data_IF_595792515375
#
_entry.id   IF_595792515375
#
_cell.length_a   1.000
_cell.length_b   1.000
_cell.length_c   1.000
_cell.angle_alpha   90.00
_cell.angle_beta   90.00
_cell.angle_gamma   90.00
#
_symmetry.space_group_name_H-M   'P 1'
#
loop_
_entity.id
_entity.type
_entity.pdbx_description
1 polymer ?
#
# COMPACT_ATOMS: atom_id res chain seq x y z
N UNK A 1 14.44 4.34 8.82
CA UNK A 1 13.05 4.65 8.56
C UNK A 1 12.20 6.00 9.10
N UNK A 2 12.15 6.24 10.26
CA UNK A 2 12.08 8.05 10.37
C UNK A 2 12.44 9.04 9.69
N UNK A 3 13.56 9.39 9.81
CA UNK A 3 14.15 10.46 8.87
C UNK A 3 14.07 10.12 7.03
N UNK A 4 13.69 8.71 6.15
CA UNK A 4 13.08 8.90 5.37
C UNK A 4 11.65 9.06 5.31
N UNK A 5 10.97 8.99 6.50
CA UNK A 5 9.21 9.03 6.56
C UNK A 5 9.06 10.40 6.16
N UNK A 6 9.93 11.16 7.13
CA UNK A 6 9.72 13.03 7.51
C UNK A 6 10.32 13.72 5.91
N UNK A 7 11.15 13.08 5.50
CA UNK A 7 11.68 13.98 4.57
C UNK A 7 10.94 13.36 3.19
N UNK A 8 10.82 11.96 2.64
CA UNK A 8 9.99 11.84 1.44
C UNK A 8 8.62 12.81 1.15
N UNK A 9 8.76 13.08 -0.16
CA UNK A 9 7.34 13.19 -1.23
C UNK A 9 6.47 12.11 -1.41
N UNK A 10 7.34 10.84 -1.89
CA UNK A 10 6.56 9.70 -1.97
C UNK A 10 7.54 8.78 -1.56
N UNK A 11 6.52 7.82 -0.90
CA UNK A 11 7.27 5.96 -0.56
C UNK A 11 6.69 5.30 -1.45
N UNK A 12 7.11 4.13 -1.80
CA UNK A 12 6.58 2.92 -2.07
C UNK A 12 6.94 1.64 -1.25
N UNK A 13 5.86 0.76 -0.84
CA UNK A 13 6.21 -0.17 -0.01
C UNK A 13 6.95 -1.43 -1.13
N UNK A 14 7.87 -1.98 -0.69
CA UNK A 14 8.37 -3.28 -1.23
C UNK A 14 8.83 -4.62 -0.38
N UNK A 15 8.56 -4.86 0.70
CA UNK A 15 8.87 -5.30 1.85
C UNK A 15 8.20 -7.14 1.13
N UNK A 16 9.32 -8.26 1.36
CA UNK A 16 8.26 -9.60 1.65
C UNK A 16 8.15 -9.46 3.10
N UNK A 17 6.30 -9.74 3.15
CA UNK A 17 5.92 -9.72 3.83
C UNK A 17 5.96 -11.02 4.96
N UNK A 18 6.29 -10.69 6.68
CA UNK A 18 6.62 -11.72 7.61
C UNK A 18 6.21 -10.76 8.81
N UNK A 19 6.58 -11.42 9.82
CA UNK A 19 6.43 -11.16 11.07
C UNK A 19 6.88 -9.72 11.31
N UNK A 20 8.08 -9.12 10.78
CA UNK A 20 8.44 -8.05 11.32
C UNK A 20 7.93 -6.88 10.59
N UNK A 21 7.25 -7.31 8.96
CA UNK A 21 6.44 -6.13 8.36
C UNK A 21 5.18 -5.98 8.80
N UNK A 22 4.57 -6.73 9.41
CA UNK A 22 3.09 -6.60 9.70
C UNK A 22 2.96 -5.47 10.03
N UNK A 23 1.91 -4.37 9.73
CA UNK A 23 1.52 -2.85 10.00
C UNK A 23 2.91 -2.36 9.70
N UNK A 24 3.99 -2.84 9.28
CA UNK A 24 5.26 -1.81 8.87
C UNK A 24 4.66 -0.53 8.85
N UNK A 25 3.50 0.37 8.10
CA UNK A 25 2.73 0.97 8.26
C UNK A 25 1.34 1.61 9.13
N UNK A 26 1.89 1.51 10.17
CA UNK A 26 1.06 1.49 11.49
C UNK A 26 0.64 2.66 11.74
N UNK A 27 -0.64 3.37 12.54
CA UNK A 27 -1.34 4.75 12.75
C UNK A 27 -0.12 5.71 13.11
N UNK A 28 1.01 5.71 13.29
CA UNK A 28 2.10 5.99 13.68
C UNK A 28 2.85 6.77 12.04
N UNK A 29 3.01 5.87 11.64
CA UNK A 29 4.22 6.16 10.56
C UNK A 29 4.15 6.67 9.25
N UNK A 30 2.24 6.54 8.84
CA UNK A 30 2.11 8.01 7.68
C UNK A 30 1.81 8.84 8.25
N UNK A 31 1.69 9.22 9.28
CA UNK A 31 1.44 10.55 10.43
C UNK A 31 3.02 10.94 10.68
N UNK A 32 4.13 10.74 10.07
CA UNK A 32 5.30 11.54 10.51
C UNK A 32 5.72 11.83 9.14
N UNK A 33 5.28 11.61 8.29
CA UNK A 33 4.98 11.77 6.73
C UNK A 33 4.72 13.67 6.53
N UNK A 34 4.83 14.28 5.42
CA UNK A 34 4.19 15.27 4.52
C UNK A 34 3.25 15.21 4.92
N UNK A 35 2.49 16.15 4.86
CA UNK A 35 0.86 16.26 4.65
C UNK A 35 0.38 16.23 3.35
N UNK A 36 1.30 16.59 2.53
CA UNK A 36 1.07 16.57 0.77
C UNK A 36 1.18 14.83 0.16
N UNK A 37 2.03 13.93 0.96
CA UNK A 37 3.02 13.30 1.14
C UNK A 37 1.99 11.99 0.19
N UNK A 38 2.98 11.05 -0.53
CA UNK A 38 2.15 10.07 -1.37
C UNK A 38 2.53 8.96 -1.24
N UNK A 39 1.57 7.75 -0.51
CA UNK A 39 1.45 6.52 -0.02
C UNK A 39 1.53 5.58 -1.08
N UNK A 40 2.51 4.36 -1.59
CA UNK A 40 2.35 3.30 -2.42
C UNK A 40 2.45 2.27 -2.24
N UNK A 41 1.52 1.35 -2.10
CA UNK A 41 1.97 -0.27 -1.83
C UNK A 41 1.62 -1.30 -3.12
N UNK A 42 2.36 -1.95 -3.58
CA UNK A 42 2.28 -2.50 -4.25
C UNK A 42 3.26 -4.17 -3.83
N UNK A 43 3.06 -4.36 -2.66
CA UNK A 43 3.67 -5.32 -2.15
C UNK A 43 2.81 -6.56 -2.02
N UNK A 44 2.76 -6.85 0.31
CA UNK A 44 1.94 -8.00 0.14
C UNK A 44 1.05 -7.43 1.22
N UNK A 45 -0.03 -7.58 1.75
CA UNK A 45 -1.18 -7.44 2.69
C UNK A 45 -0.81 -8.34 4.24
N UNK A 46 -1.10 -7.97 5.12
CA UNK A 46 -0.70 -6.43 5.47
C UNK A 46 0.00 -5.77 6.00
N UNK A 47 0.69 -5.05 5.48
CA UNK A 47 1.97 -3.91 5.60
C UNK A 47 1.44 -2.75 6.06
N UNK A 48 0.33 -2.59 5.67
CA UNK A 48 0.12 -1.13 6.15
C UNK A 48 -1.35 -1.83 7.31
N UNK A 49 -1.32 -0.82 8.41
CA UNK A 49 -2.75 -0.84 9.03
C UNK A 49 -3.75 -0.70 7.97
N UNK A 50 -4.97 -0.97 7.28
CA UNK A 50 -5.64 -0.15 6.65
C UNK A 50 -6.62 0.66 7.03
N UNK A 51 -7.18 0.30 8.64
CA UNK A 51 -8.16 0.64 9.39
C UNK A 51 -7.55 2.11 10.00
N UNK A 52 -6.03 2.20 10.15
CA UNK A 52 -5.43 3.55 10.69
C UNK A 52 -5.64 4.32 9.45
N UNK A 53 -5.15 3.63 8.43
CA UNK A 53 -5.12 4.26 6.73
C UNK A 53 -6.25 5.13 6.63
N UNK A 54 -7.67 4.33 6.61
CA UNK A 54 -8.75 5.12 6.45
C UNK A 54 -8.86 6.41 7.67
N UNK A 55 -8.56 6.51 8.62
CA UNK A 55 -8.27 7.14 9.34
C UNK A 55 -7.93 8.41 9.03
N UNK A 56 -6.55 8.27 8.35
CA UNK A 56 -5.79 9.42 8.07
C UNK A 56 -5.81 10.19 6.88
N UNK A 57 -7.00 9.43 6.18
CA UNK A 57 -7.42 10.04 4.82
C UNK A 57 -8.42 10.62 4.93
N UNK A 58 -9.10 10.13 5.74
CA UNK A 58 -10.36 11.30 6.29
C UNK A 58 -9.85 12.79 6.96
N UNK A 59 -9.07 12.81 8.01
CA UNK A 59 -8.50 14.02 8.49
C UNK A 59 -7.56 14.71 7.86
N UNK A 60 -7.02 14.20 6.87
CA UNK A 60 -5.95 14.45 5.86
C UNK A 60 -6.29 14.51 4.30
N UNK A 61 -6.69 15.70 3.69
CA UNK A 61 -7.34 15.13 2.30
C UNK A 61 -6.15 15.67 1.19
N UNK A 62 -5.00 16.23 2.12
CA UNK A 62 -3.79 16.02 0.85
C UNK A 62 -2.92 15.24 1.06
N UNK A 63 -3.26 14.11 2.28
CA UNK A 63 -2.40 13.14 2.04
C UNK A 63 -2.87 11.63 0.97
N UNK A 64 -2.13 11.37 0.11
CA UNK A 64 -1.99 10.34 -1.00
C UNK A 64 -2.21 8.99 -1.30
N UNK A 65 -2.84 7.86 -1.57
CA UNK A 65 -1.95 6.88 -1.27
C UNK A 65 -2.78 5.84 -2.82
N UNK A 66 -1.65 5.02 -3.61
CA UNK A 66 -1.88 4.25 -4.29
C UNK A 66 -1.67 2.76 -3.95
N UNK A 67 -2.85 1.74 -4.08
CA UNK A 67 -2.94 0.36 -3.40
C UNK A 67 -3.08 -0.60 -4.74
N UNK A 68 -2.22 -1.07 -4.90
CA UNK A 68 -2.72 -2.79 -5.47
C UNK A 68 -2.68 -3.63 -4.89
N UNK A 69 -2.94 -3.56 -3.64
CA UNK A 69 -3.09 -4.83 -2.54
C UNK A 69 -3.27 -4.22 -1.08
N UNK A 70 -4.71 -4.80 -0.55
CA UNK A 70 -5.28 -4.16 0.63
C UNK A 70 -5.82 -5.53 1.30
N UNK A 71 -6.01 -5.85 2.73
CA UNK A 71 -5.95 -6.59 3.40
C UNK A 71 -7.05 -8.04 3.04
N UNK A 72 -7.82 -7.61 2.86
CA UNK A 72 -9.32 -8.27 3.08
C UNK A 72 -9.23 -8.85 1.78
N UNK A 73 -8.91 -8.87 0.59
CA UNK A 73 -9.08 -9.11 -0.34
C UNK A 73 -10.19 -9.80 -1.18
N UNK A 74 -11.12 -9.52 -1.90
CA UNK A 74 -10.97 -8.61 -2.59
C UNK A 74 -12.32 -7.18 -1.97
N UNK A 75 -12.49 -7.17 -0.59
CA UNK A 75 -13.29 -6.69 0.20
C UNK A 75 -12.13 -4.99 0.95
N UNK A 76 -12.48 -4.02 0.22
CA UNK A 76 -12.00 -2.62 1.17
C UNK A 76 -12.53 -2.58 2.45
N UNK A 77 -11.89 -2.15 3.27
CA UNK A 77 -12.29 -1.71 4.78
C UNK A 77 -13.17 -0.12 4.30
N UNK A 78 -14.32 -0.25 5.47
CA UNK A 78 -15.45 0.59 5.20
C UNK A 78 -14.71 2.08 4.99
N UNK A 79 -15.06 2.47 4.19
CA UNK A 79 -14.73 4.05 3.75
C UNK A 79 -13.63 4.60 2.69
N UNK A 80 -12.76 2.99 2.87
CA UNK A 80 -11.75 3.36 1.42
C UNK A 80 -11.71 4.18 0.34
N UNK A 81 -13.34 3.17 -0.22
CA UNK A 81 -13.52 2.96 -1.88
C UNK A 81 -14.57 4.80 -1.80
N UNK A 82 -14.68 5.88 -0.63
CA UNK A 82 -15.50 7.20 -0.75
C UNK A 82 -14.19 7.84 -1.17
N UNK A 83 -12.83 7.51 -0.46
CA UNK A 83 -11.88 8.44 -0.58
C UNK A 83 -11.69 8.86 -1.54
N UNK A 84 -11.47 9.97 -2.13
CA UNK A 84 -11.08 11.57 -3.49
C UNK A 84 -9.83 11.28 -3.56
N UNK A 85 -8.86 10.85 -2.44
CA UNK A 85 -7.41 10.88 -2.32
C UNK A 85 -6.35 9.63 -2.60
N UNK A 86 -7.45 8.62 -3.00
CA UNK A 86 -6.66 7.21 -2.77
C UNK A 86 -7.13 6.55 -4.56
N UNK A 87 -5.99 5.53 -4.73
CA UNK A 87 -6.44 5.13 -6.06
C UNK A 87 -6.01 3.58 -5.56
N UNK A 88 -7.34 2.90 -6.06
CA UNK A 88 -7.11 1.33 -5.56
C UNK A 88 -7.36 0.61 -7.39
N UNK A 89 -6.45 -0.02 -7.49
CA UNK A 89 -6.54 -1.33 -8.78
C UNK A 89 -6.17 -2.78 -7.47
N UNK A 90 -6.90 -3.91 -8.65
CA UNK A 90 -7.45 -5.12 -7.57
C UNK A 90 -6.48 -5.75 -7.96
N UNK A 91 -5.29 -5.58 -7.77
CA UNK A 91 -3.66 -6.66 -7.45
C UNK A 91 -3.37 -7.22 -9.07
N UNK A 92 -2.98 -6.32 -9.55
CA UNK A 92 -2.81 -6.50 -11.05
C UNK A 92 -1.50 -6.31 -11.12
N UNK A 93 -0.27 -5.53 -10.24
CA UNK A 93 0.98 -5.74 -10.29
C UNK A 93 1.85 -6.75 -11.50
N UNK A 94 1.18 -8.27 -11.33
CA UNK A 94 1.65 -9.02 -12.44
C UNK A 94 0.61 -9.82 -13.26
N UNK A 95 -0.69 -8.40 -13.84
CA UNK A 95 -1.22 -9.18 -14.93
C UNK A 95 -0.99 -8.88 -16.31
N UNK A 96 0.54 -8.94 -16.42
CA UNK A 96 0.99 -9.01 -17.56
C UNK A 96 1.47 -10.09 -18.39
N UNK A 97 0.59 -10.41 -19.90
CA UNK A 97 0.95 -12.11 -20.29
C UNK A 97 2.35 -12.51 -20.30
N UNK A 98 3.38 -11.04 -20.36
CA UNK A 98 4.86 -11.63 -20.18
C UNK A 98 5.83 -11.95 -19.17
N UNK A 99 4.85 -11.71 -18.03
CA UNK A 99 5.15 -12.08 -16.30
C UNK A 99 4.28 -13.48 -16.14
N UNK A 100 3.22 -13.85 -16.80
CA UNK A 100 2.53 -15.11 -16.58
C UNK A 100 3.47 -16.34 -17.63
N UNK A 101 3.69 -16.06 -18.59
CA UNK A 101 4.80 -16.58 -19.41
C UNK A 101 6.56 -16.95 -18.70
N UNK A 102 7.13 -16.06 -17.95
CA UNK A 102 8.36 -16.01 -17.54
C UNK A 102 7.51 -17.10 -16.33
N UNK A 103 6.96 -16.92 -15.18
CA UNK A 103 6.29 -17.42 -14.39
C UNK A 103 6.20 -19.29 -14.61
N UNK A 104 5.43 -19.11 -15.78
CA UNK A 104 5.20 -20.68 -15.99
C UNK A 104 6.71 -21.39 -16.72
N UNK A 105 7.61 -20.76 -17.17
CA UNK A 105 8.57 -21.10 -18.19
C UNK A 105 9.45 -21.69 -16.69
N UNK A 106 9.44 -20.41 -15.27
CA UNK A 106 9.76 -21.18 -14.09
C UNK A 106 9.46 -22.37 -13.55
N UNK A 107 8.52 -22.91 -13.33
CA UNK A 107 7.95 -23.61 -12.84
C UNK A 107 8.09 -25.28 -14.02
N UNK A 108 8.45 -24.88 -15.16
CA UNK A 108 8.09 -26.26 -16.07
C UNK A 108 9.82 -26.81 -15.61
N UNK A 109 10.48 -26.12 -15.46
CA UNK A 109 12.03 -26.25 -15.34
C UNK A 109 12.20 -27.20 -14.11
#
# INVERSE_FOLDING_TARGET
>A
MEEVLREADVISLHPVFDKTTYHLMNKGRPAMMKKEAILVDCSRWPVIDEVALVELLRENSMFRVGLDVFEDEPYMKPGLADMKNVVVVPHIDSAYKTVAEAEAAIVAA
#
